data_IF_609065451102
#
_entry.id   IF_609065451102
#
_cell.length_a   1.000
_cell.length_b   1.000
_cell.length_c   1.000
_cell.angle_alpha   90.00
_cell.angle_beta   90.00
_cell.angle_gamma   90.00
#
_symmetry.space_group_name_H-M   'P 1'
#
loop_
_entity.id
_entity.type
_entity.pdbx_description
1 polymer ?
#
# COMPACT_ATOMS: atom_id res chain seq x y z
N UNK A 1 -7.85 -29.70 6.08
CA UNK A 1 -7.53 -29.17 6.13
C UNK A 1 -6.87 -28.66 5.51
N UNK A 2 -7.00 -28.70 5.43
CA UNK A 2 -6.35 -28.34 4.66
C UNK A 2 -6.60 -26.95 4.47
N UNK A 3 -5.89 -26.69 4.83
CA UNK A 3 -5.40 -25.34 4.58
C UNK A 3 -4.77 -25.44 3.51
N UNK A 4 -4.67 -24.69 2.87
CA UNK A 4 -4.40 -24.66 1.65
C UNK A 4 -2.85 -23.47 2.02
N UNK A 5 -2.36 -23.15 1.94
CA UNK A 5 -1.38 -22.40 2.08
C UNK A 5 -1.24 -21.35 3.12
N UNK A 6 -2.63 -21.08 2.12
CA UNK A 6 -2.83 -19.81 3.07
C UNK A 6 -3.32 -19.13 4.27
N UNK A 7 -3.23 -20.15 5.13
CA UNK A 7 -3.76 -20.26 6.31
C UNK A 7 -2.51 -19.42 7.34
N UNK A 8 -2.58 -19.84 8.33
CA UNK A 8 -2.41 -18.89 9.24
C UNK A 8 -0.58 -18.43 9.16
N UNK A 9 -0.06 -18.86 7.84
CA UNK A 9 1.32 -18.19 7.75
C UNK A 9 1.26 -17.48 6.72
N UNK A 10 0.37 -17.34 6.10
CA UNK A 10 0.35 -16.15 5.03
C UNK A 10 0.62 -15.01 5.88
N UNK A 11 1.69 -14.68 4.89
CA UNK A 11 2.16 -12.70 5.59
C UNK A 11 1.37 -11.82 4.70
N UNK A 12 0.77 -10.80 4.77
CA UNK A 12 0.39 -9.58 4.46
C UNK A 12 1.34 -8.42 4.16
N UNK A 13 1.25 -7.81 3.02
CA UNK A 13 2.62 -7.02 2.76
C UNK A 13 1.62 -6.11 2.87
N UNK A 14 1.58 -5.30 3.65
CA UNK A 14 0.61 -3.78 3.57
C UNK A 14 0.94 -2.66 4.17
N UNK A 15 0.82 -1.37 3.33
CA UNK A 15 1.14 -0.60 4.14
C UNK A 15 0.12 0.45 4.19
N UNK A 16 -0.24 1.52 5.02
CA UNK A 16 -1.14 2.44 4.67
C UNK A 16 -0.66 3.86 4.44
N UNK A 17 -1.21 4.30 3.78
CA UNK A 17 -0.59 5.92 2.76
C UNK A 17 -2.00 7.10 3.07
N UNK A 18 -1.34 8.12 3.59
CA UNK A 18 -2.48 9.86 3.32
C UNK A 18 -2.48 9.83 2.50
N UNK A 19 -4.00 9.89 2.14
CA UNK A 19 -4.37 10.25 0.53
C UNK A 19 -4.08 11.70 0.18
N UNK A 20 -3.83 11.79 -0.90
CA UNK A 20 -3.54 12.83 -1.23
C UNK A 20 -4.77 13.46 -1.87
N UNK A 21 -5.08 14.89 -1.24
CA UNK A 21 -6.58 15.00 -1.51
C UNK A 21 -6.90 16.31 -2.32
N UNK A 22 -6.49 15.74 -3.96
CA UNK A 22 -6.61 16.34 -5.24
C UNK A 22 -7.07 15.07 -6.27
N UNK A 23 -7.50 15.68 -7.62
CA UNK A 23 -7.63 14.83 -8.76
C UNK A 23 -6.55 13.82 -8.78
N UNK A 24 -6.53 12.96 -9.05
CA UNK A 24 -5.59 12.14 -9.49
C UNK A 24 -4.55 11.34 -8.88
N UNK A 25 -4.92 11.99 -7.42
CA UNK A 25 -3.99 11.01 -6.10
C UNK A 25 -3.46 9.73 -6.46
N UNK A 26 -4.67 9.29 -6.90
CA UNK A 26 -4.66 7.41 -6.81
C UNK A 26 -4.01 7.35 -8.00
N UNK A 27 -4.41 7.90 -8.66
CA UNK A 27 -3.75 7.39 -10.23
C UNK A 27 -2.21 8.13 -10.43
N UNK A 28 -1.65 9.28 -9.23
CA UNK A 28 -0.64 9.69 -9.23
C UNK A 28 0.58 8.50 -9.13
N UNK A 29 0.07 8.26 -7.27
CA UNK A 29 0.76 7.06 -6.68
C UNK A 29 0.74 5.60 -7.27
N UNK A 30 -0.40 5.52 -8.13
CA UNK A 30 -0.26 4.01 -9.21
C UNK A 30 1.02 4.33 -10.07
N UNK A 31 0.93 5.45 -10.66
CA UNK A 31 1.70 5.28 -12.02
C UNK A 31 3.40 5.63 -11.71
N UNK A 32 3.59 5.97 -10.10
CA UNK A 32 4.85 6.21 -9.39
C UNK A 32 5.21 4.63 -9.31
N UNK A 33 4.47 3.81 -8.66
CA UNK A 33 5.06 2.29 -8.36
C UNK A 33 4.85 1.66 -9.65
N UNK A 34 3.89 2.12 -10.80
CA UNK A 34 4.21 1.34 -12.05
C UNK A 34 5.22 1.82 -12.83
N UNK A 35 6.09 2.99 -12.47
CA UNK A 35 6.86 3.35 -12.88
C UNK A 35 8.29 2.78 -12.74
N UNK A 36 7.94 2.35 -11.63
CA UNK A 36 9.12 1.59 -10.69
C UNK A 36 8.98 -0.10 -10.92
N UNK A 37 8.21 -0.31 -11.55
CA UNK A 37 8.29 -1.77 -11.68
C UNK A 37 7.60 -2.43 -10.49
N UNK A 38 6.93 -1.63 -9.28
CA UNK A 38 6.56 -2.28 -8.41
C UNK A 38 5.01 -2.45 -8.24
N UNK A 39 4.24 -3.82 -8.70
CA UNK A 39 3.58 -4.29 -8.59
C UNK A 39 2.32 -4.55 -7.51
N UNK A 40 1.01 -3.89 -7.91
CA UNK A 40 0.53 -4.10 -6.58
C UNK A 40 -0.01 -5.25 -6.62
N UNK A 41 -0.69 -5.76 -5.26
CA UNK A 41 -1.63 -6.88 -5.20
C UNK A 41 -3.50 -5.76 -5.30
N UNK A 42 -3.40 -4.91 -4.04
CA UNK A 42 -4.95 -4.80 -3.57
C UNK A 42 -4.32 -3.20 -3.41
N UNK A 43 -5.37 -2.29 -3.76
CA UNK A 43 -4.98 -0.91 -3.28
C UNK A 43 -6.79 -0.39 -2.79
N UNK A 44 -7.02 0.38 -1.71
CA UNK A 44 -8.05 0.48 -1.43
C UNK A 44 -8.40 1.63 -0.40
N UNK A 45 -9.76 2.46 -0.48
CA UNK A 45 -9.49 3.36 0.90
C UNK A 45 -10.16 2.63 2.05
N UNK A 46 -9.51 3.15 2.98
CA UNK A 46 -9.96 2.69 4.29
C UNK A 46 -10.57 3.98 5.36
N UNK A 47 -11.54 3.68 5.69
CA UNK A 47 -11.63 4.63 6.76
C UNK A 47 -11.64 4.16 8.24
N UNK A 48 -11.17 4.32 8.81
CA UNK A 48 -10.79 4.19 10.42
C UNK A 48 -11.08 4.74 11.38
N UNK A 49 -11.28 4.47 12.73
CA UNK A 49 -11.44 5.28 13.81
C UNK A 49 -10.12 5.87 14.62
N UNK A 50 -8.91 5.06 14.02
CA UNK A 50 -7.79 5.27 14.08
C UNK A 50 -7.08 6.38 13.46
N UNK A 51 -7.85 7.02 12.16
CA UNK A 51 -7.73 7.99 11.26
C UNK A 51 -8.91 8.57 11.10
N UNK A 52 -8.48 10.04 11.18
CA UNK A 52 -9.21 11.21 11.09
C UNK A 52 -9.96 11.15 9.69
N UNK A 53 -8.95 11.59 8.79
CA UNK A 53 -9.44 11.13 7.56
C UNK A 53 -9.29 9.51 7.05
N UNK A 54 -9.90 9.18 5.77
CA UNK A 54 -9.49 8.31 5.02
C UNK A 54 -7.55 8.11 4.66
N UNK A 55 -7.38 7.05 4.32
CA UNK A 55 -6.04 6.53 3.98
C UNK A 55 -6.21 5.32 3.18
N UNK A 56 -5.13 5.27 2.45
CA UNK A 56 -4.80 4.36 1.14
C UNK A 56 -3.97 3.11 2.04
N UNK A 57 -4.93 2.23 1.41
CA UNK A 57 -4.49 0.43 2.24
C UNK A 57 -3.73 0.20 0.95
N UNK A 58 -2.46 0.18 0.77
CA UNK A 58 -1.71 -0.83 -0.29
C UNK A 58 -0.91 -2.10 -0.15
N UNK A 59 -1.76 -3.09 -0.68
CA UNK A 59 -1.37 -4.27 -0.31
C UNK A 59 -0.03 -4.75 -1.41
N UNK A 60 0.92 -5.44 -1.07
CA UNK A 60 2.03 -5.98 -2.24
C UNK A 60 2.03 -7.41 -1.96
N UNK A 61 2.86 -8.19 -2.97
CA UNK A 61 2.94 -9.33 -3.59
C UNK A 61 3.91 -10.25 -2.04
N UNK A 62 4.72 -9.13 -2.23
CA UNK A 62 6.26 -9.14 -1.23
C UNK A 62 6.80 -8.67 -0.61
N UNK A 63 7.58 -8.74 0.35
CA UNK A 63 8.26 -7.98 1.55
C UNK A 63 8.83 -6.77 0.59
N UNK A 64 9.84 -7.29 -0.62
CA UNK A 64 10.65 -6.88 -1.14
C UNK A 64 10.22 -5.46 -1.65
N UNK A 65 9.10 -5.76 -2.53
CA UNK A 65 8.41 -4.86 -3.30
C UNK A 65 7.53 -3.77 -2.22
N UNK A 66 7.36 -4.43 -1.07
CA UNK A 66 6.69 -3.11 0.02
C UNK A 66 7.86 -2.49 0.29
N UNK A 67 9.08 -2.92 0.54
CA UNK A 67 10.17 -1.96 0.87
C UNK A 67 10.50 -1.04 0.18
N UNK A 68 10.52 -1.47 -1.53
CA UNK A 68 10.71 -0.15 -2.92
C UNK A 68 9.81 0.63 -2.46
N UNK A 69 8.56 0.21 -2.14
CA UNK A 69 7.20 1.16 -2.66
C UNK A 69 7.63 2.15 -1.46
N UNK A 70 8.00 1.58 -0.20
CA UNK A 70 7.96 2.90 1.21
C UNK A 70 8.98 3.65 0.72
N UNK A 71 10.28 3.42 0.43
CA UNK A 71 11.14 4.08 -0.37
C UNK A 71 10.98 5.29 -1.16
N UNK A 72 10.17 4.85 -2.42
CA UNK A 72 9.71 5.44 -3.10
C UNK A 72 8.92 6.50 -2.85
N UNK A 73 7.96 6.17 -2.27
CA UNK A 73 6.78 6.94 -1.71
C UNK A 73 7.16 7.82 -1.01
N UNK A 74 7.92 7.69 -0.27
CA UNK A 74 8.68 8.88 0.66
C UNK A 74 9.37 9.87 0.19
N UNK A 75 10.50 9.48 -0.93
CA UNK A 75 10.91 10.32 -1.59
C UNK A 75 10.32 11.30 -2.42
N UNK A 76 9.01 10.78 -2.70
CA UNK A 76 7.92 11.51 -3.38
C UNK A 76 6.70 12.50 -2.00
N UNK A 77 7.62 12.32 -1.04
CA UNK A 77 6.85 13.43 0.15
C UNK A 77 5.40 12.67 0.66
N UNK A 78 5.14 11.56 0.31
CA UNK A 78 3.95 10.72 0.97
C UNK A 78 4.49 10.29 2.21
N UNK A 79 3.06 10.23 3.01
CA UNK A 79 3.37 9.94 4.39
C UNK A 79 2.75 8.47 4.45
N UNK A 80 3.84 7.50 4.79
CA UNK A 80 3.51 5.93 5.23
C UNK A 80 3.74 5.42 6.74
N UNK A 81 2.12 4.79 6.71
CA UNK A 81 2.06 4.25 7.97
C UNK A 81 2.43 2.75 7.99
N UNK A 82 3.36 2.12 8.76
CA UNK A 82 4.07 0.91 8.41
C UNK A 82 2.99 -0.23 9.44
N UNK A 83 2.53 -0.87 9.82
CA UNK A 83 1.82 -2.00 10.52
C UNK A 83 2.80 -2.74 11.00
#
# INVERSE_FOLDING_TARGET
LPVKGNGPLARIYEIYCDMVDEAGGIATLATILASNQISLKNIGIVHSREFIEAVLRIEFYDEESMKSAIEILRKHRYVIYER
#
